data_IF_284666683902
#
_entry.id   IF_284666683902
#
_cell.length_a   1.000
_cell.length_b   1.000
_cell.length_c   1.000
_cell.angle_alpha   90.00
_cell.angle_beta   90.00
_cell.angle_gamma   90.00
#
_symmetry.space_group_name_H-M   'P 1'
#
loop_
_entity.id
_entity.type
_entity.pdbx_description
1 polymer ?
#
# COMPACT_ATOMS: atom_id res chain seq x y z
N UNK A 1 -1.29 16.92 0.12
CA UNK A 1 -1.21 15.49 0.47
C UNK A 1 -1.65 14.68 -0.48
N UNK A 2 -0.94 13.78 -1.40
CA UNK A 2 -1.90 12.58 -2.14
C UNK A 2 -1.72 11.45 -1.14
N UNK A 3 -2.69 10.67 -1.49
CA UNK A 3 -2.52 9.39 -0.88
C UNK A 3 -2.95 7.76 -1.52
N UNK A 4 -2.36 7.23 -1.04
CA UNK A 4 -2.55 5.98 -1.89
C UNK A 4 -3.61 4.82 -0.69
N UNK A 5 -4.60 3.57 -1.88
CA UNK A 5 -4.78 4.18 -3.48
C UNK A 5 -5.57 5.29 -3.26
N UNK A 6 -5.29 5.81 -4.73
CA UNK A 6 -6.27 7.41 -5.24
C UNK A 6 -7.64 6.69 -5.98
N UNK A 7 -8.51 6.37 -4.88
CA UNK A 7 -9.50 6.22 -4.84
C UNK A 7 -10.56 6.90 -5.97
N UNK A 8 -10.30 8.02 -6.89
CA UNK A 8 -10.47 8.60 -7.48
C UNK A 8 -10.64 8.57 -8.69
N UNK A 9 -9.78 7.50 -9.36
CA UNK A 9 -9.65 7.00 -10.90
C UNK A 9 -10.73 5.43 -10.96
N UNK A 10 -10.27 5.24 -12.23
CA UNK A 10 -11.28 3.54 -11.81
C UNK A 10 -10.95 2.38 -11.30
N UNK A 11 -8.78 2.78 -11.51
CA UNK A 11 -8.26 1.62 -10.71
C UNK A 11 -8.52 2.16 -9.42
N UNK A 12 -8.66 2.81 -8.91
CA UNK A 12 -8.84 3.35 -7.20
C UNK A 12 -10.20 2.95 -6.81
N UNK A 13 -11.56 2.93 -8.03
CA UNK A 13 -12.60 2.26 -7.39
C UNK A 13 -12.49 0.85 -7.81
N UNK A 14 -11.85 0.22 -8.13
CA UNK A 14 -11.43 -1.50 -8.41
C UNK A 14 -11.20 -1.76 -6.98
N UNK A 15 -9.94 -0.78 -6.19
CA UNK A 15 -9.32 -1.23 -4.92
C UNK A 15 -10.28 -0.64 -4.24
N UNK A 16 -10.93 0.21 -4.53
CA UNK A 16 -11.66 0.41 -3.16
C UNK A 16 -13.21 -0.76 -2.66
N UNK A 17 -13.34 -0.88 -3.99
CA UNK A 17 -14.32 -2.25 -3.58
C UNK A 17 -13.86 -3.49 -3.07
N UNK A 18 -12.81 -4.00 -3.74
CA UNK A 18 -11.85 -4.83 -3.11
C UNK A 18 -11.48 -5.14 -1.35
N UNK A 19 -11.18 -3.61 -0.79
CA UNK A 19 -11.07 -3.09 0.36
C UNK A 19 -11.92 -3.28 1.08
N UNK A 20 -13.58 -2.47 0.18
CA UNK A 20 -14.96 -2.52 1.08
C UNK A 20 -15.14 -4.02 0.94
N UNK A 21 -14.40 -5.47 0.84
CA UNK A 21 -15.39 -6.75 0.69
C UNK A 21 -16.26 -6.72 -0.50
N UNK A 22 -16.26 -5.75 -1.19
CA UNK A 22 -17.53 -5.56 -2.42
C UNK A 22 -16.98 -6.99 -3.90
N UNK A 23 -15.37 -6.80 -3.63
CA UNK A 23 -15.25 -8.14 -4.68
C UNK A 23 -14.75 -8.73 -4.26
N UNK A 24 -14.09 -9.46 -5.13
CA UNK A 24 -12.93 -10.73 -4.94
C UNK A 24 -12.14 -10.43 -5.93
N UNK A 25 -10.77 -10.47 -5.87
CA UNK A 25 -9.12 -10.55 -6.62
C UNK A 25 -7.90 -11.53 -6.25
N UNK A 26 -7.48 -12.26 -7.04
CA UNK A 26 -6.49 -12.59 -6.79
C UNK A 26 -5.71 -11.63 -6.31
N UNK A 27 -4.41 -12.60 -4.99
CA UNK A 27 -3.82 -11.20 -4.43
C UNK A 27 -2.90 -10.70 -5.78
N UNK A 28 -2.55 -11.31 -7.00
CA UNK A 28 -1.16 -10.78 -7.77
C UNK A 28 -1.81 -9.76 -8.34
N UNK A 29 -3.22 -9.78 -8.64
CA UNK A 29 -4.41 -8.95 -9.75
C UNK A 29 -3.78 -7.68 -8.89
N UNK A 30 -4.95 -7.77 -7.59
CA UNK A 30 -4.69 -6.28 -6.55
C UNK A 30 -3.32 -5.99 -5.89
N UNK A 31 -2.35 -6.79 -6.12
CA UNK A 31 -1.31 -6.18 -5.95
C UNK A 31 -0.58 -5.06 -7.29
N UNK A 32 -0.80 -5.54 -8.41
CA UNK A 32 -1.01 -5.03 -9.65
C UNK A 32 -1.48 -3.84 -9.74
N UNK A 33 -2.83 -3.91 -9.14
CA UNK A 33 -3.53 -2.53 -9.42
C UNK A 33 -3.35 -1.75 -8.32
N UNK A 34 -2.46 -2.39 -6.91
CA UNK A 34 -1.95 -1.15 -6.05
C UNK A 34 -0.86 0.18 -6.41
N UNK A 35 0.07 -0.97 -7.31
CA UNK A 35 1.10 -0.80 -8.32
C UNK A 35 0.39 0.37 -9.47
N UNK A 36 -0.35 -0.14 -9.90
CA UNK A 36 -0.78 0.70 -11.44
C UNK A 36 -1.40 1.78 -10.39
N UNK A 37 -1.89 2.06 -10.01
CA UNK A 37 -2.96 3.26 -8.99
C UNK A 37 -1.95 4.27 -8.77
N UNK A 38 -0.29 3.98 -8.22
CA UNK A 38 0.50 4.67 -8.25
C UNK A 38 1.10 5.22 -9.16
N UNK A 39 1.19 4.38 -10.42
CA UNK A 39 1.79 4.81 -11.70
C UNK A 39 1.13 5.29 -12.50
N UNK A 40 -0.21 6.05 -12.18
CA UNK A 40 -1.23 7.01 -12.84
C UNK A 40 -0.64 8.41 -12.25
N UNK A 41 -0.03 8.47 -11.36
CA UNK A 41 0.77 9.80 -10.69
C UNK A 41 2.34 10.05 -11.05
N UNK A 42 2.98 9.18 -11.80
CA UNK A 42 4.18 8.89 -12.06
C UNK A 42 4.57 10.35 -12.73
N UNK A 43 4.08 10.82 -13.92
CA UNK A 43 4.59 11.33 -14.53
C UNK A 43 4.15 12.88 -13.88
N UNK A 44 3.05 12.81 -13.19
CA UNK A 44 3.04 14.32 -12.40
C UNK A 44 4.23 14.28 -11.23
N UNK A 45 4.13 13.13 -10.32
CA UNK A 45 5.59 13.50 -9.24
C UNK A 45 6.48 13.93 -10.18
N UNK A 46 7.00 13.00 -10.82
CA UNK A 46 8.64 13.32 -11.79
C UNK A 46 8.68 14.79 -12.31
N UNK A 47 7.08 15.52 -12.76
CA UNK A 47 6.51 16.94 -13.15
C UNK A 47 7.28 17.69 -11.94
N UNK A 48 6.26 17.27 -10.76
CA UNK A 48 6.57 18.21 -9.97
C UNK A 48 7.74 18.03 -8.95
N UNK A 49 8.81 17.28 -8.44
CA UNK A 49 10.12 17.06 -8.46
C UNK A 49 10.65 18.03 -9.23
N UNK A 50 10.88 17.82 -10.36
CA UNK A 50 11.59 18.31 -11.35
C UNK A 50 11.98 19.87 -11.18
N UNK A 51 10.59 20.62 -11.05
CA UNK A 51 9.83 21.60 -10.50
C UNK A 51 10.25 22.49 -8.82
N UNK A 52 10.80 21.16 -8.27
CA UNK A 52 11.45 21.88 -6.87
C UNK A 52 10.64 21.86 -6.09
N UNK A 53 9.26 21.06 -6.39
CA UNK A 53 8.54 20.94 -5.34
C UNK A 53 8.24 19.72 -4.75
N UNK A 54 8.14 19.74 -3.18
CA UNK A 54 8.32 18.80 -1.65
C UNK A 54 7.09 17.75 -2.29
N UNK A 55 6.59 16.45 -2.15
CA UNK A 55 5.79 15.59 -2.25
C UNK A 55 5.94 15.14 -0.92
N UNK A 56 4.45 15.40 -0.25
CA UNK A 56 4.39 14.63 1.10
C UNK A 56 3.25 13.26 0.55
N UNK A 57 3.50 12.06 0.85
CA UNK A 57 2.56 10.79 0.29
C UNK A 57 2.18 10.24 1.43
N UNK A 58 0.74 10.11 1.83
CA UNK A 58 0.22 8.77 2.58
C UNK A 58 0.32 7.94 2.37
N UNK A 59 0.90 6.49 2.14
CA UNK A 59 1.11 5.51 1.92
C UNK A 59 1.67 5.37 0.64
N UNK A 60 2.60 4.37 0.55
CA UNK A 60 3.67 4.72 -1.03
C UNK A 60 3.55 3.01 -1.38
N UNK A 61 4.60 2.70 -1.90
CA UNK A 61 5.26 1.39 -2.27
C UNK A 61 5.58 0.73 -1.01
N UNK A 62 5.90 1.04 0.01
CA UNK A 62 6.36 0.39 0.92
C UNK A 62 5.11 -0.70 1.84
N UNK A 63 3.88 0.22 1.90
CA UNK A 63 2.54 -0.34 2.28
C UNK A 63 2.17 -1.03 1.19
N UNK A 64 2.39 -1.30 0.11
CA UNK A 64 1.94 -2.49 -1.57
C UNK A 64 2.62 -3.46 -1.13
N UNK A 65 3.93 -3.38 -0.83
CA UNK A 65 4.77 -4.47 -0.80
C UNK A 65 4.67 -5.31 0.91
N UNK A 66 4.65 -4.62 1.74
CA UNK A 66 4.22 -5.19 3.35
C UNK A 66 2.70 -6.16 3.27
N UNK A 67 2.31 -5.13 3.02
CA UNK A 67 0.37 -5.99 2.91
C UNK A 67 0.58 -7.13 1.76
N UNK A 68 1.15 -7.14 0.70
CA UNK A 68 1.28 -8.24 0.16
C UNK A 68 1.60 -9.83 0.16
N UNK A 69 2.54 -9.10 0.99
CA UNK A 69 3.78 -9.92 1.18
C UNK A 69 3.44 -10.71 2.57
N UNK A 70 2.81 -9.94 3.23
CA UNK A 70 2.09 -10.74 4.85
C UNK A 70 0.96 -11.45 4.48
N UNK A 71 0.49 -11.92 3.58
CA UNK A 71 -0.43 -12.84 2.83
C UNK A 71 0.47 -13.92 3.20
N UNK A 72 1.76 -14.23 2.98
CA UNK A 72 2.33 -15.48 3.22
C UNK A 72 1.91 -16.14 1.79
N UNK A 73 1.46 -15.79 0.56
CA UNK A 73 1.30 -16.59 -0.62
C UNK A 73 2.66 -16.72 -1.33
N UNK A 74 2.83 -17.67 -1.43
CA UNK A 74 4.36 -18.75 -1.84
C UNK A 74 5.11 -17.73 -2.96
N UNK A 75 4.42 -17.50 -4.17
CA UNK A 75 4.71 -16.38 -5.40
C UNK A 75 4.48 -15.04 -5.44
N UNK A 76 4.26 -14.72 -4.31
CA UNK A 76 3.94 -13.65 -4.17
C UNK A 76 5.06 -12.83 -2.69
N UNK A 77 6.62 -13.22 -2.99
CA UNK A 77 7.37 -12.89 -2.33
C UNK A 77 7.75 -11.22 -1.98
N UNK A 78 8.40 -10.94 -1.29
CA UNK A 78 9.17 -9.69 -0.31
C UNK A 78 9.69 -8.94 -2.42
N UNK A 79 10.69 -9.72 -2.85
CA UNK A 79 11.43 -9.45 -3.59
C UNK A 79 10.90 -9.38 -5.22
N UNK A 80 9.11 -10.29 -5.49
CA UNK A 80 8.84 -10.29 -6.59
C UNK A 80 7.91 -8.87 -6.04
N UNK A 81 7.44 -8.67 -4.97
CA UNK A 81 6.18 -7.09 -4.94
C UNK A 81 7.20 -6.24 -4.68
N UNK A 82 8.86 -6.13 -4.46
CA UNK A 82 9.50 -4.80 -4.93
C UNK A 82 9.53 -4.76 -6.09
N UNK A 83 9.61 -5.86 -6.76
CA UNK A 83 10.21 -5.61 -8.55
C UNK A 83 8.93 -5.41 -9.33
N UNK A 84 7.63 -4.87 -8.78
CA UNK A 84 6.63 -4.44 -9.76
C UNK A 84 6.96 -2.85 -9.21
N UNK A 85 7.52 -2.18 -7.84
CA UNK A 85 7.69 -0.90 -7.61
C UNK A 85 8.61 -0.12 -8.66
N UNK A 86 9.46 -1.04 -8.71
CA UNK A 86 10.75 -0.05 -9.36
C UNK A 86 10.71 0.87 -10.54
N UNK A 87 9.38 0.78 -11.23
CA UNK A 87 9.20 1.90 -12.03
C UNK A 87 8.28 3.36 -11.20
N UNK A 88 7.91 3.46 -10.26
CA UNK A 88 8.05 4.22 -9.08
C UNK A 88 9.44 5.52 -8.96
N UNK A 89 9.03 6.44 -8.93
CA UNK A 89 10.22 7.43 -8.07
C UNK A 89 10.51 6.64 -6.64
N UNK A 90 12.11 6.55 -6.12
CA UNK A 90 12.25 6.16 -4.96
C UNK A 90 11.93 7.56 -4.20
N UNK A 91 11.33 7.19 -2.62
CA UNK A 91 11.06 8.19 -1.66
C UNK A 91 12.65 8.45 -0.97
N UNK A 92 12.82 10.08 -1.02
CA UNK A 92 14.14 10.48 -0.42
C UNK A 92 13.70 9.83 1.57
N UNK A 93 12.75 10.17 2.09
CA UNK A 93 12.67 10.02 3.38
C UNK A 93 11.31 8.62 3.65
N UNK A 94 11.29 8.27 4.45
CA UNK A 94 10.46 6.92 4.84
C UNK A 94 9.95 7.22 6.17
N UNK A 95 9.18 7.86 7.08
CA UNK A 95 8.57 8.13 8.21
C UNK A 95 7.23 6.65 8.37
N UNK A 96 8.09 5.67 9.34
CA UNK A 96 7.07 4.66 9.32
C UNK A 96 6.70 5.20 10.90
N UNK A 97 5.02 5.19 11.49
CA UNK A 97 4.28 5.27 12.57
C UNK A 97 4.04 3.77 13.10
N UNK A 98 4.46 3.84 14.26
CA UNK A 98 4.03 2.41 14.62
C UNK A 98 3.17 2.48 16.26
N UNK A 99 2.12 1.88 16.12
CA UNK A 99 1.34 2.28 17.23
C UNK A 99 1.12 0.64 17.99
N UNK A 100 0.99 0.26 19.26
CA UNK A 100 0.34 -0.65 19.58
C UNK A 100 -0.94 -1.48 18.88
N UNK A 101 -1.20 -2.58 18.42
CA UNK A 101 -2.79 -3.59 18.16
C UNK A 101 -4.01 -2.91 19.24
N UNK A 102 -3.59 -2.73 20.68
CA UNK A 102 -5.11 -2.53 21.25
C UNK A 102 -5.14 -0.65 21.14
N UNK A 103 -4.04 0.03 20.97
CA UNK A 103 -4.21 1.13 20.43
C UNK A 103 -4.66 1.75 19.68
N UNK A 104 -4.66 0.84 17.99
CA UNK A 104 -5.27 0.90 16.73
C UNK A 104 -6.62 0.55 16.53
N UNK A 105 -7.08 -0.84 17.43
CA UNK A 105 -8.07 -1.30 17.91
C UNK A 105 -9.36 0.05 18.81
N UNK A 106 -8.67 0.64 19.39
CA UNK A 106 -9.62 1.62 20.16
C UNK A 106 -10.05 3.11 19.25
N UNK A 107 -9.06 3.04 17.90
CA UNK A 107 -9.39 4.30 16.84
C UNK A 107 -10.63 4.06 16.39
N UNK A 108 -12.22 5.07 16.06
CA UNK A 108 -12.91 4.74 15.33
C UNK A 108 -12.61 4.49 14.04
N UNK A 109 -13.09 3.54 13.36
CA UNK A 109 -13.49 3.26 12.06
C UNK A 109 -12.47 1.62 11.56
N UNK A 110 -11.73 1.22 12.84
CA UNK A 110 -10.77 0.13 12.85
C UNK A 110 -12.32 -0.62 12.84
N UNK A 111 -11.41 -1.63 11.71
CA UNK A 111 -12.31 -3.48 11.23
C UNK A 111 -13.21 -3.33 9.93
N UNK A 112 -13.33 -1.74 9.41
CA UNK A 112 -13.99 -1.45 8.73
C UNK A 112 -13.83 -2.15 6.93
N UNK A 113 -12.09 -2.66 6.91
CA UNK A 113 -11.26 -2.94 5.51
C UNK A 113 -11.25 -3.82 5.85
N UNK A 114 -10.71 -5.05 4.62
CA UNK A 114 -10.74 -6.28 4.52
C UNK A 114 -9.47 -6.66 5.51
N UNK A 115 -8.48 -5.12 5.71
CA UNK A 115 -6.70 -5.15 6.39
C UNK A 115 -6.52 -5.50 7.76
N UNK A 116 -7.84 -4.51 8.11
CA UNK A 116 -8.05 -4.09 9.57
C UNK A 116 -8.33 -5.34 10.40
N UNK A 117 -7.65 -5.87 10.49
CA UNK A 117 -7.66 -6.95 11.45
C UNK A 117 -6.32 -7.83 12.35
N UNK A 118 -6.74 -7.58 13.69
CA UNK A 118 -5.54 -7.52 14.43
C UNK A 118 -5.10 -9.00 14.12
N UNK A 119 -5.45 -10.26 14.13
CA UNK A 119 -4.36 -11.02 13.20
C UNK A 119 -3.41 -10.58 12.03
N UNK A 120 -3.76 -9.85 10.82
CA UNK A 120 -3.02 -9.66 9.98
C UNK A 120 -1.85 -8.64 10.53
N UNK A 121 -2.29 -7.83 11.46
CA UNK A 121 -1.59 -5.96 12.16
C UNK A 121 -0.77 -6.84 13.06
N UNK A 122 -0.78 -7.90 13.33
CA UNK A 122 0.65 -8.61 14.75
C UNK A 122 1.37 -9.26 13.93
N UNK A 123 2.73 -8.62 14.89
CA UNK A 123 4.13 -8.90 14.83
C UNK A 123 4.75 -9.88 13.67
N UNK A 124 3.88 -11.37 13.55
CA UNK A 124 4.28 -12.07 12.53
C UNK A 124 4.31 -11.83 11.12
N UNK A 125 3.49 -10.65 10.85
CA UNK A 125 3.17 -10.46 9.17
C UNK A 125 3.65 -9.50 8.72
N UNK A 126 4.21 -8.76 9.45
CA UNK A 126 5.33 -6.94 9.19
C UNK A 126 6.75 -7.59 9.36
N UNK A 127 7.21 -8.37 10.49
CA UNK A 127 8.56 -8.58 10.69
C UNK A 127 9.73 -9.02 9.33
N UNK A 128 9.00 -9.40 8.22
CA UNK A 128 9.61 -9.78 6.96
C UNK A 128 9.81 -9.29 6.43
N UNK A 129 9.48 -7.54 6.34
CA UNK A 129 9.62 -6.40 5.30
C UNK A 129 10.91 -5.37 6.30
N UNK A 130 11.99 -5.76 7.03
CA UNK A 130 12.51 -4.72 7.71
C UNK A 130 13.99 -5.21 7.89
N UNK A 131 14.04 -6.82 6.78
CA UNK A 131 15.53 -7.33 6.56
C UNK A 131 16.07 -6.80 5.15
#
# INVERSE_FOLDING_TARGET
MWRFPDRSTSIGQSINAYLAEQSHMDDAVIHMLFVANRLEKRDEMLRLLAGGTTLVLDRYSYSGVAYTAAKGVPYLSMEYCKSLEVLLPAADLVVHMTMTPESMAARGGYGEERYEKVEFQSDGGLRGSAG
#
